data_IF_399394609316
#
_entry.id   IF_399394609316
#
_cell.length_a   1.000
_cell.length_b   1.000
_cell.length_c   1.000
_cell.angle_alpha   90.00
_cell.angle_beta   90.00
_cell.angle_gamma   90.00
#
_symmetry.space_group_name_H-M   'P 1'
#
loop_
_entity.id
_entity.type
_entity.pdbx_description
1 polymer ?
#
# COMPACT_ATOMS: atom_id res chain seq x y z
N UNK A 1 48.13 20.03 -28.96
CA UNK A 1 46.97 20.86 -29.03
C UNK A 1 45.79 20.22 -27.84
N UNK A 2 45.02 21.45 -27.31
CA UNK A 2 44.63 20.94 -26.29
C UNK A 2 43.28 20.30 -26.03
N UNK A 3 43.61 19.38 -24.79
CA UNK A 3 42.13 18.70 -24.24
C UNK A 3 40.64 19.13 -24.97
N UNK A 4 40.58 20.21 -24.78
CA UNK A 4 39.44 20.97 -24.85
C UNK A 4 38.69 21.10 -26.02
N UNK A 5 39.89 20.73 -27.77
CA UNK A 5 39.32 20.43 -29.21
C UNK A 5 38.48 19.43 -28.88
N UNK A 6 38.72 17.78 -28.34
CA UNK A 6 38.14 16.50 -28.77
C UNK A 6 36.97 16.70 -28.44
N UNK A 7 35.85 17.58 -27.58
CA UNK A 7 34.66 17.08 -27.20
C UNK A 7 33.77 18.29 -27.95
N UNK A 8 33.74 18.86 -29.12
CA UNK A 8 33.32 19.62 -29.88
C UNK A 8 32.89 18.78 -31.05
N UNK A 9 33.89 17.78 -31.86
CA UNK A 9 33.60 17.37 -32.88
C UNK A 9 32.66 16.00 -32.82
N UNK A 10 32.23 15.34 -31.82
CA UNK A 10 31.33 14.54 -31.20
C UNK A 10 29.28 14.84 -31.18
N UNK A 11 29.57 16.36 -31.60
CA UNK A 11 28.16 16.70 -31.64
C UNK A 11 27.68 16.67 -33.36
N UNK A 12 28.44 16.11 -34.16
CA UNK A 12 27.90 16.42 -35.47
C UNK A 12 27.53 15.15 -36.66
N UNK A 13 27.77 14.28 -36.20
CA UNK A 13 27.76 12.77 -36.49
C UNK A 13 26.61 11.63 -36.65
N UNK A 14 25.48 12.56 -36.22
CA UNK A 14 23.94 11.84 -36.47
C UNK A 14 23.12 12.37 -37.22
N UNK A 15 23.72 12.93 -38.64
CA UNK A 15 22.85 13.56 -39.13
C UNK A 15 23.10 12.60 -40.77
N UNK A 16 22.33 11.64 -41.22
CA UNK A 16 22.30 10.80 -42.24
C UNK A 16 23.20 9.82 -41.94
N UNK A 17 21.71 8.92 -41.75
CA UNK A 17 21.39 7.15 -42.19
C UNK A 17 19.82 6.99 -42.00
N UNK A 18 19.13 7.28 -43.44
CA UNK A 18 18.27 6.66 -43.41
C UNK A 18 17.97 5.22 -43.93
N UNK A 19 17.49 4.38 -43.44
CA UNK A 19 16.80 2.54 -44.20
C UNK A 19 18.23 2.04 -43.76
N UNK A 20 17.16 0.56 -42.58
CA UNK A 20 17.72 -0.12 -42.57
C UNK A 20 17.63 -0.62 -40.57
N UNK A 21 16.47 -0.30 -40.04
CA UNK A 21 16.09 -0.59 -39.00
C UNK A 21 14.63 -1.48 -39.35
N UNK A 22 15.04 -2.32 -39.68
CA UNK A 22 13.62 -3.71 -40.05
C UNK A 22 12.99 -3.26 -38.24
N UNK A 23 12.32 -3.29 -38.25
CA UNK A 23 10.74 -4.31 -37.39
C UNK A 23 11.54 -3.73 -35.85
N UNK A 24 10.71 -2.43 -35.75
CA UNK A 24 10.33 -2.15 -34.35
C UNK A 24 8.55 -1.15 -34.22
N UNK A 25 8.20 -2.52 -33.90
CA UNK A 25 6.64 -2.17 -33.42
C UNK A 25 6.60 -0.80 -32.49
N UNK A 26 6.36 0.10 -33.59
CA UNK A 26 5.72 1.37 -32.54
C UNK A 26 4.85 1.08 -31.18
N UNK A 27 5.00 0.21 -30.35
CA UNK A 27 4.39 0.46 -29.30
C UNK A 27 3.54 1.68 -28.93
N UNK A 28 2.34 1.61 -29.10
CA UNK A 28 1.34 3.02 -28.83
C UNK A 28 1.93 3.65 -28.08
N UNK A 29 2.28 4.44 -27.54
CA UNK A 29 2.47 5.31 -26.45
C UNK A 29 1.15 6.20 -26.53
N UNK A 30 0.50 5.20 -25.11
CA UNK A 30 -0.91 5.77 -25.01
C UNK A 30 -0.99 7.36 -24.88
N UNK A 31 -1.23 7.89 -25.42
CA UNK A 31 -1.81 9.41 -25.85
C UNK A 31 -2.33 9.87 -23.80
N UNK A 32 -2.15 11.20 -23.92
CA UNK A 32 -2.42 11.74 -22.84
C UNK A 32 -3.70 12.46 -23.34
N UNK A 33 -5.29 12.11 -22.23
CA UNK A 33 -6.29 12.52 -22.20
C UNK A 33 -5.59 14.25 -21.67
N UNK A 34 -6.16 14.85 -22.76
CA UNK A 34 -5.73 16.02 -22.86
C UNK A 34 -6.97 17.00 -21.26
N UNK A 35 -8.18 16.11 -21.17
CA UNK A 35 -9.16 16.41 -20.58
C UNK A 35 -8.68 15.52 -18.91
N UNK A 36 -7.93 15.09 -19.02
CA UNK A 36 -6.84 14.41 -17.54
C UNK A 36 -7.38 15.06 -16.59
N UNK A 37 -7.18 14.60 -14.82
CA UNK A 37 -6.27 15.48 -13.97
C UNK A 37 -5.25 15.51 -13.93
N UNK A 38 -4.61 14.90 -14.73
CA UNK A 38 -2.63 14.77 -15.08
C UNK A 38 -2.75 16.00 -15.60
N UNK A 39 -3.20 16.57 -16.42
CA UNK A 39 -2.81 17.58 -17.38
C UNK A 39 -3.39 19.18 -17.12
N UNK A 40 -4.41 18.86 -16.20
CA UNK A 40 -5.12 20.18 -15.30
C UNK A 40 -4.70 20.45 -14.24
N UNK A 41 -3.81 19.72 -13.63
CA UNK A 41 -2.78 20.13 -12.42
C UNK A 41 -1.64 20.06 -12.62
N UNK A 42 -0.81 20.57 -14.06
CA UNK A 42 0.11 21.15 -14.61
C UNK A 42 1.14 19.90 -14.88
N UNK A 43 0.69 18.33 -15.04
CA UNK A 43 1.53 17.83 -15.47
C UNK A 43 2.40 17.39 -14.73
N UNK A 44 3.49 16.46 -15.27
CA UNK A 44 5.04 15.62 -14.42
C UNK A 44 5.51 16.36 -13.79
N UNK A 45 5.84 18.05 -13.97
CA UNK A 45 6.25 18.86 -13.58
C UNK A 45 6.11 19.78 -12.07
N UNK A 46 4.88 19.83 -12.14
CA UNK A 46 3.78 20.10 -11.10
C UNK A 46 3.86 18.84 -10.31
N UNK A 47 3.50 17.72 -10.08
CA UNK A 47 3.65 16.17 -9.67
C UNK A 47 5.11 16.03 -9.04
N UNK A 48 5.85 16.16 -9.70
CA UNK A 48 7.12 15.93 -9.35
C UNK A 48 7.41 17.17 -8.10
N UNK A 49 7.39 18.54 -8.22
CA UNK A 49 7.77 19.34 -7.51
C UNK A 49 6.49 19.00 -5.89
N UNK A 50 5.12 18.54 -6.44
CA UNK A 50 4.21 18.27 -5.11
C UNK A 50 4.73 17.06 -4.48
N UNK A 51 4.88 16.38 -5.05
CA UNK A 51 5.65 14.80 -4.22
C UNK A 51 7.09 15.19 -3.37
N UNK A 52 7.78 16.16 -3.94
CA UNK A 52 9.37 16.38 -3.29
C UNK A 52 9.15 16.97 -2.42
N UNK A 53 8.04 18.03 -2.38
CA UNK A 53 7.71 19.04 -1.27
C UNK A 53 6.68 17.86 -0.12
N UNK A 54 6.31 17.28 -0.06
CA UNK A 54 5.14 16.42 0.28
C UNK A 54 6.06 15.41 1.34
N UNK A 55 7.07 14.69 0.59
CA UNK A 55 7.66 13.42 1.01
C UNK A 55 8.73 14.29 2.05
N UNK A 56 9.49 15.76 1.94
CA UNK A 56 10.13 16.34 2.99
C UNK A 56 9.48 16.86 4.14
N UNK A 57 9.07 17.34 4.03
CA UNK A 57 7.62 17.61 4.94
C UNK A 57 7.33 16.36 6.15
N UNK A 58 6.51 15.31 5.38
CA UNK A 58 6.40 13.94 5.75
C UNK A 58 7.47 13.64 6.67
N UNK A 59 9.20 13.26 6.49
CA UNK A 59 10.19 13.21 6.95
C UNK A 59 10.19 13.86 7.85
N UNK A 60 10.19 15.59 7.88
CA UNK A 60 10.32 16.34 9.12
C UNK A 60 9.19 16.34 10.36
N UNK A 61 8.14 16.09 10.18
CA UNK A 61 6.92 15.91 10.74
C UNK A 61 6.92 14.91 11.74
N UNK A 62 6.97 15.20 13.33
CA UNK A 62 7.62 14.00 14.46
C UNK A 62 6.12 13.41 14.67
N UNK A 63 4.91 13.88 13.58
CA UNK A 63 3.77 12.84 14.26
C UNK A 63 4.05 11.28 13.07
N UNK A 64 4.65 11.11 12.41
CA UNK A 64 4.72 10.34 11.14
C UNK A 64 6.36 10.03 10.95
N UNK A 65 7.26 10.92 11.46
CA UNK A 65 8.52 10.73 10.88
C UNK A 65 9.14 9.33 11.07
N UNK A 66 8.56 8.69 12.15
CA UNK A 66 8.89 7.39 12.58
C UNK A 66 9.23 6.22 12.05
N UNK A 67 7.81 6.26 10.47
CA UNK A 67 7.60 5.33 9.56
C UNK A 67 9.07 4.88 8.84
N UNK A 68 9.74 6.29 8.80
CA UNK A 68 10.64 6.59 7.77
C UNK A 68 12.43 6.88 8.29
N UNK A 69 12.31 6.13 9.48
CA UNK A 69 13.21 5.97 10.40
C UNK A 69 14.33 5.07 9.37
N UNK A 70 15.44 5.25 9.51
CA UNK A 70 16.30 4.05 8.90
C UNK A 70 16.73 3.71 7.49
N UNK A 71 15.78 4.36 6.91
CA UNK A 71 15.44 4.54 5.19
C UNK A 71 17.13 5.68 4.68
N UNK A 72 17.90 4.92 4.10
CA UNK A 72 19.10 6.27 3.21
C UNK A 72 18.71 6.59 1.91
N UNK A 73 19.41 7.87 1.55
CA UNK A 73 19.07 8.43 0.50
C UNK A 73 19.10 7.70 -0.78
N UNK A 74 19.84 6.02 -0.96
CA UNK A 74 18.88 5.74 -2.26
C UNK A 74 17.50 5.04 -2.30
N UNK A 75 17.08 4.64 -0.95
CA UNK A 75 15.83 4.31 -0.68
C UNK A 75 14.91 5.33 -0.80
N UNK A 76 14.95 6.86 0.13
CA UNK A 76 14.14 7.71 -0.39
C UNK A 76 13.84 8.42 -1.40
N UNK A 77 15.24 8.12 -2.61
CA UNK A 77 15.15 9.03 -3.89
C UNK A 77 13.91 7.81 -4.49
N UNK A 78 14.29 6.75 -4.52
CA UNK A 78 13.50 5.61 -5.14
C UNK A 78 11.89 5.74 -4.59
N UNK A 79 11.61 5.78 -3.26
CA UNK A 79 10.44 6.06 -2.43
C UNK A 79 10.15 7.48 -3.21
N UNK A 80 10.74 8.21 -3.96
CA UNK A 80 10.43 9.58 -4.18
C UNK A 80 9.72 9.25 -5.64
N UNK A 81 10.47 8.47 -6.37
CA UNK A 81 10.25 8.03 -7.69
C UNK A 81 8.96 7.12 -7.67
N UNK A 82 9.21 6.44 -7.08
CA UNK A 82 7.34 5.58 -6.81
C UNK A 82 6.16 5.71 -6.56
N UNK A 83 6.38 7.16 -5.56
CA UNK A 83 5.17 8.04 -5.44
C UNK A 83 4.97 9.45 -6.89
N UNK A 84 6.07 9.85 -7.35
CA UNK A 84 5.45 10.29 -8.88
C UNK A 84 5.36 9.77 -9.65
N UNK A 85 5.99 8.37 -10.18
CA UNK A 85 5.04 7.56 -10.63
C UNK A 85 3.00 7.17 -10.63
N UNK A 86 3.06 6.96 -9.25
CA UNK A 86 2.18 6.57 -8.99
C UNK A 86 1.13 7.77 -8.78
N UNK A 87 1.27 8.95 -8.15
CA UNK A 87 0.37 9.84 -8.67
C UNK A 87 0.05 10.43 -10.29
N UNK A 88 1.32 10.73 -11.05
CA UNK A 88 1.05 10.61 -12.21
C UNK A 88 0.05 9.71 -13.03
N UNK A 89 -0.01 8.43 -12.43
CA UNK A 89 -0.55 7.37 -13.17
C UNK A 89 -1.94 7.55 -12.55
N UNK A 90 -2.32 7.65 -11.98
CA UNK A 90 -3.87 7.75 -11.07
C UNK A 90 -4.53 9.31 -11.03
N UNK A 91 -3.53 9.91 -11.57
CA UNK A 91 -4.49 11.48 -11.88
C UNK A 91 -4.89 11.61 -13.46
N UNK A 92 -4.19 10.26 -14.55
CA UNK A 92 -4.72 10.00 -15.87
C UNK A 92 -3.28 10.10 -16.48
N UNK A 93 -2.24 10.29 -16.26
CA UNK A 93 -0.88 11.19 -17.13
C UNK A 93 -0.19 9.51 -17.52
N UNK A 94 0.68 9.58 -18.36
CA UNK A 94 1.13 8.43 -19.09
C UNK A 94 2.38 6.93 -18.09
N UNK A 95 2.20 7.82 -16.81
CA UNK A 95 3.29 7.07 -15.74
C UNK A 95 3.05 5.79 -15.58
N UNK A 96 3.76 4.93 -15.92
CA UNK A 96 3.65 3.23 -15.34
C UNK A 96 4.05 3.42 -14.01
N UNK A 97 2.87 2.50 -13.15
CA UNK A 97 2.64 2.12 -11.79
C UNK A 97 4.14 1.28 -11.18
N UNK A 98 4.75 1.71 -10.16
CA UNK A 98 5.97 0.77 -10.09
C UNK A 98 6.16 0.46 -8.53
N UNK A 99 4.40 0.38 -7.79
CA UNK A 99 4.26 0.39 -6.51
C UNK A 99 4.24 -0.82 -6.55
N UNK A 100 4.25 -2.00 -5.35
CA UNK A 100 3.21 -3.17 -4.91
C UNK A 100 1.83 -2.76 -4.70
N UNK A 101 0.75 -3.30 -4.59
CA UNK A 101 -0.24 -2.92 -4.08
C UNK A 101 -0.51 -2.59 -2.69
N UNK A 102 -0.95 -1.31 -2.70
CA UNK A 102 -1.05 -0.73 -0.92
C UNK A 102 -1.07 -1.61 -0.20
N UNK A 103 -1.68 -2.21 0.38
CA UNK A 103 -2.14 -3.33 1.52
C UNK A 103 -1.07 -4.07 1.74
N UNK A 104 -0.23 -5.03 0.56
CA UNK A 104 0.97 -5.46 0.58
C UNK A 104 1.64 -4.44 1.40
N UNK A 105 2.13 -2.95 0.95
CA UNK A 105 3.50 -2.24 1.75
C UNK A 105 3.19 -1.81 2.94
N UNK A 106 1.60 -1.87 2.75
CA UNK A 106 1.54 -1.09 4.60
C UNK A 106 0.68 -1.64 5.88
N UNK A 107 0.71 -2.73 4.70
CA UNK A 107 0.42 -4.52 6.05
C UNK A 107 1.39 -3.91 7.24
N UNK A 108 1.12 -4.34 8.86
CA UNK A 108 1.74 -4.67 9.17
C UNK A 108 2.69 -3.22 9.92
N UNK A 109 2.47 -1.98 9.38
CA UNK A 109 2.86 -0.86 9.97
C UNK A 109 2.66 -0.36 11.19
N UNK A 110 0.84 -0.76 11.37
CA UNK A 110 0.40 0.27 12.29
C UNK A 110 -0.56 1.31 11.61
N UNK A 111 -0.26 1.54 10.81
CA UNK A 111 -0.86 2.88 10.28
C UNK A 111 -2.11 3.20 10.53
N UNK A 112 -2.63 4.31 11.25
CA UNK A 112 -3.41 5.01 11.79
C UNK A 112 -4.47 5.85 10.85
N UNK A 113 -5.47 5.75 11.09
CA UNK A 113 -6.72 6.88 10.88
C UNK A 113 -6.00 8.66 10.96
N UNK A 114 -5.67 8.98 12.07
CA UNK A 114 -4.75 10.09 12.46
C UNK A 114 -3.42 9.90 11.55
N UNK A 115 -2.67 8.78 11.23
CA UNK A 115 -1.50 8.74 10.56
C UNK A 115 -1.67 9.42 8.91
N UNK A 116 -2.68 8.70 8.37
CA UNK A 116 -3.48 8.77 7.00
C UNK A 116 -3.61 9.97 6.70
N UNK A 117 -4.44 10.65 7.64
CA UNK A 117 -5.13 12.20 7.40
C UNK A 117 -3.62 13.42 7.52
N UNK A 118 -2.95 12.66 8.16
CA UNK A 118 -1.64 13.37 8.44
C UNK A 118 -0.78 13.84 6.85
N UNK A 119 -1.10 12.32 6.32
CA UNK A 119 -0.10 12.74 4.96
C UNK A 119 -1.00 13.14 3.93
N UNK A 120 -2.48 12.84 4.12
CA UNK A 120 -3.39 13.71 3.07
C UNK A 120 -3.21 15.06 3.14
N UNK A 121 -2.95 15.65 4.53
CA UNK A 121 -3.03 17.05 4.82
C UNK A 121 -1.37 17.93 4.07
N UNK A 122 -0.55 16.93 4.30
CA UNK A 122 0.67 17.45 3.65
C UNK A 122 0.68 17.03 1.90
N UNK A 123 0.41 16.23 1.63
CA UNK A 123 -0.10 16.39 0.12
C UNK A 123 -1.00 17.47 -0.28
N UNK A 124 -2.38 17.90 0.28
CA UNK A 124 -2.60 18.78 0.14
C UNK A 124 -2.26 20.35 0.42
N UNK A 125 -1.26 20.63 1.43
CA UNK A 125 -0.63 21.69 1.49
C UNK A 125 0.21 22.01 0.30
N UNK A 126 1.32 20.68 0.16
CA UNK A 126 1.90 20.75 -0.90
C UNK A 126 1.38 21.27 -2.45
N UNK A 127 0.17 20.71 -2.92
CA UNK A 127 -0.70 20.61 -3.94
C UNK A 127 -1.26 22.30 -4.15
N UNK A 128 -1.54 22.82 -3.26
CA UNK A 128 -1.71 24.71 -3.13
C UNK A 128 -0.26 25.51 -3.11
N UNK A 129 0.61 24.89 -2.33
CA UNK A 129 1.67 25.31 -3.11
C UNK A 129 2.28 25.24 -4.27
N UNK A 130 2.07 24.62 -5.01
CA UNK A 130 2.42 24.52 -6.38
C UNK A 130 1.29 25.18 -7.19
N UNK A 131 0.35 25.81 -6.81
CA UNK A 131 -0.73 26.66 -7.23
C UNK A 131 -1.90 25.39 -8.00
N UNK A 132 -1.96 23.91 -7.48
CA UNK A 132 -3.03 23.67 -7.95
C UNK A 132 -4.44 24.20 -7.85
N UNK A 133 -5.67 23.95 -9.00
CA UNK A 133 -6.19 24.51 -8.56
C UNK A 133 -7.36 24.05 -7.89
N UNK A 134 -8.18 24.92 -6.76
CA UNK A 134 -9.15 23.98 -5.79
C UNK A 134 -10.04 23.02 -6.22
N UNK A 135 -10.55 23.14 -7.46
CA UNK A 135 -11.36 21.91 -8.00
C UNK A 135 -10.51 20.54 -8.24
N UNK A 136 -8.98 20.84 -8.88
CA UNK A 136 -8.15 19.51 -9.09
C UNK A 136 -7.83 19.21 -7.63
N UNK A 137 -7.62 20.01 -6.56
CA UNK A 137 -6.94 19.35 -5.29
C UNK A 137 -8.81 18.73 -4.68
N UNK A 138 -9.67 19.46 -5.01
CA UNK A 138 -10.68 18.33 -4.24
C UNK A 138 -11.16 16.78 -4.77
N UNK A 139 -10.87 16.90 -5.70
CA UNK A 139 -10.93 15.82 -6.68
C UNK A 139 -9.64 14.68 -6.21
N UNK A 140 -8.58 15.44 -6.28
CA UNK A 140 -7.53 14.46 -5.85
C UNK A 140 -7.48 13.56 -4.29
N UNK A 141 -8.04 14.82 -3.46
CA UNK A 141 -8.14 14.44 -2.25
C UNK A 141 -9.55 13.39 -2.05
N UNK A 142 -10.46 13.08 -2.68
CA UNK A 142 -11.39 12.22 -2.95
C UNK A 142 -10.80 10.98 -3.48
N UNK A 143 -9.99 11.02 -3.94
CA UNK A 143 -9.21 10.09 -4.08
C UNK A 143 -8.28 9.15 -3.76
N UNK A 144 -7.35 10.75 -2.84
CA UNK A 144 -6.87 9.71 -2.03
C UNK A 144 -7.71 9.28 -0.63
N UNK A 145 -9.16 10.06 -0.20
CA UNK A 145 -9.66 9.14 0.47
C UNK A 145 -9.84 7.80 0.33
N UNK A 146 -10.58 7.78 -0.74
CA UNK A 146 -10.94 6.12 -1.37
C UNK A 146 -10.03 5.09 -1.16
N UNK A 147 -8.52 5.25 -0.83
CA UNK A 147 -7.29 4.22 -0.80
C UNK A 147 -6.97 4.23 1.04
N UNK A 148 -7.83 4.76 1.87
CA UNK A 148 -7.49 4.95 2.82
C UNK A 148 -7.62 3.09 3.47
N UNK A 149 -8.77 2.60 3.11
CA UNK A 149 -8.94 1.22 3.43
C UNK A 149 -8.17 0.27 3.06
N UNK A 150 -7.16 0.17 2.18
CA UNK A 150 -6.28 -0.12 1.81
C UNK A 150 -4.61 0.10 2.31
N UNK A 151 -4.33 1.44 3.49
CA UNK A 151 -3.61 1.55 3.86
C UNK A 151 -3.69 1.65 5.34
N UNK A 152 -4.57 2.39 5.74
CA UNK A 152 -5.45 2.02 7.24
C UNK A 152 -5.68 0.41 7.68
N UNK A 153 -4.62 0.23 8.13
CA UNK A 153 -5.25 -1.36 8.35
C UNK A 153 -5.93 -1.43 9.89
N UNK A 154 -6.96 -1.72 10.19
CA UNK A 154 -7.54 -2.15 11.33
C UNK A 154 -6.41 -2.39 12.13
N UNK A 155 -6.50 -1.41 13.33
CA UNK A 155 -5.48 -1.51 14.55
C UNK A 155 -5.75 -3.12 15.41
N UNK A 156 -6.76 -4.31 14.37
CA UNK A 156 -6.88 -5.61 14.70
C UNK A 156 -5.68 -6.58 13.39
N UNK A 157 -5.17 -7.29 14.48
CA UNK A 157 -4.32 -8.12 13.54
C UNK A 157 -4.57 -9.93 14.49
N UNK A 158 -3.81 -10.62 13.36
CA UNK A 158 -4.00 -11.96 14.31
C UNK A 158 -3.53 -12.00 15.20
N UNK A 159 -4.15 -12.90 16.08
CA UNK A 159 -3.68 -13.32 17.30
C UNK A 159 -3.05 -14.55 17.75
N UNK A 160 -1.91 -14.37 18.55
CA UNK A 160 -1.30 -15.45 19.15
C UNK A 160 -2.52 -16.31 20.34
N UNK A 161 -2.88 -17.94 19.91
CA UNK A 161 -3.55 -18.69 20.95
C UNK A 161 -2.70 -18.79 22.20
N UNK A 162 -3.54 -18.47 23.57
CA UNK A 162 -2.64 -18.62 24.68
C UNK A 162 -1.66 -20.00 25.08
N UNK A 163 -0.88 -19.80 25.49
CA UNK A 163 -0.52 -21.32 25.63
C UNK A 163 -0.95 -21.91 26.97
N UNK A 164 -2.02 -22.78 26.87
CA UNK A 164 -2.62 -23.89 27.56
C UNK A 164 -2.40 -25.39 27.80
N UNK A 165 -2.00 -25.74 29.11
CA UNK A 165 -1.63 -27.06 29.17
C UNK A 165 -2.63 -28.44 28.31
N UNK A 166 -2.11 -28.90 27.13
CA UNK A 166 -2.87 -29.33 26.53
C UNK A 166 -3.35 -29.42 25.26
N UNK A 167 -2.63 -28.33 24.53
CA UNK A 167 -2.81 -27.44 23.55
C UNK A 167 -2.42 -27.85 22.27
N UNK A 168 -2.96 -28.53 21.56
CA UNK A 168 -2.42 -29.07 20.01
C UNK A 168 -1.30 -28.02 19.40
N UNK A 169 0.26 -28.71 19.67
CA UNK A 169 1.41 -28.15 19.12
C UNK A 169 1.33 -27.86 17.56
N UNK A 170 0.56 -28.92 16.98
CA UNK A 170 0.49 -28.92 15.44
C UNK A 170 -0.32 -27.32 14.79
N UNK A 171 -1.33 -26.95 15.53
CA UNK A 171 -2.24 -26.36 15.13
C UNK A 171 -1.19 -24.85 15.93
N UNK A 172 -0.91 -24.68 17.23
CA UNK A 172 -0.32 -23.57 17.24
C UNK A 172 1.03 -23.44 16.28
N UNK A 173 1.94 -24.15 15.78
CA UNK A 173 2.37 -23.82 15.15
C UNK A 173 1.90 -23.31 13.64
N UNK A 174 1.17 -23.79 13.19
CA UNK A 174 0.14 -23.63 12.31
C UNK A 174 -0.16 -22.01 12.43
N UNK A 175 -0.64 -21.71 13.30
CA UNK A 175 -1.51 -20.63 13.64
C UNK A 175 0.14 -19.65 14.16
N UNK A 176 1.45 -19.79 14.01
CA UNK A 176 2.04 -18.88 14.19
C UNK A 176 3.04 -18.29 12.87
N UNK A 177 2.55 -19.39 11.78
CA UNK A 177 3.40 -19.47 10.48
C UNK A 177 2.07 -18.65 9.44
N UNK A 178 1.31 -19.01 10.38
CA UNK A 178 -0.22 -17.91 9.33
C UNK A 178 -0.18 -16.51 9.64
N UNK A 179 0.14 -16.46 10.94
CA UNK A 179 0.53 -15.22 11.58
C UNK A 179 1.65 -14.46 11.04
N UNK A 180 2.88 -14.71 10.80
CA UNK A 180 3.73 -14.51 9.83
C UNK A 180 3.56 -14.50 8.33
N UNK A 181 2.81 -15.41 7.55
CA UNK A 181 2.35 -14.68 6.43
C UNK A 181 1.73 -14.11 6.27
N UNK A 182 0.38 -13.18 7.44
CA UNK A 182 -0.35 -12.28 7.00
C UNK A 182 0.21 -10.77 7.40
N UNK A 183 1.38 -10.61 7.78
CA UNK A 183 2.12 -9.55 8.42
C UNK A 183 2.67 -9.37 7.09
N UNK A 184 3.32 -9.65 6.44
CA UNK A 184 4.13 -9.94 4.99
C UNK A 184 3.17 -9.82 3.51
N UNK A 185 1.61 -9.91 4.17
CA UNK A 185 0.68 -9.49 2.86
C UNK A 185 0.45 -10.73 2.51
N UNK A 186 0.78 -11.99 2.57
CA UNK A 186 0.56 -13.54 1.96
C UNK A 186 -0.46 -13.83 2.56
N UNK A 187 -1.53 -13.46 2.06
CA UNK A 187 -2.97 -13.54 2.59
C UNK A 187 -3.43 -15.29 2.15
N UNK A 188 -3.01 -15.61 0.95
CA UNK A 188 -3.62 -16.87 0.46
C UNK A 188 -3.15 -17.79 1.44
N UNK A 189 -1.46 -17.70 1.48
CA UNK A 189 -0.73 -18.37 2.55
C UNK A 189 -0.81 -18.36 4.10
N UNK A 190 -1.34 -17.83 4.81
CA UNK A 190 -1.69 -17.04 5.63
C UNK A 190 -3.41 -17.72 6.44
N UNK A 191 -3.91 -17.87 5.33
CA UNK A 191 -5.26 -18.52 5.22
C UNK A 191 -5.41 -20.17 5.14
N UNK A 192 -4.37 -20.44 4.22
CA UNK A 192 -3.83 -21.92 4.57
C UNK A 192 -3.26 -22.57 5.85
N UNK A 193 -2.87 -22.03 6.63
CA UNK A 193 -1.96 -21.87 7.94
C UNK A 193 -3.14 -21.85 8.86
N UNK A 194 -4.05 -20.72 8.94
CA UNK A 194 -5.01 -20.91 9.47
C UNK A 194 -6.27 -22.08 9.34
N UNK A 195 -6.65 -22.29 8.54
CA UNK A 195 -7.29 -23.56 8.39
C UNK A 195 -6.87 -24.77 8.97
N UNK A 196 -5.45 -24.95 8.56
CA UNK A 196 -4.63 -25.95 9.52
C UNK A 196 -4.85 -25.85 10.80
N UNK A 197 -4.72 -24.55 11.67
CA UNK A 197 -5.30 -24.62 12.77
C UNK A 197 -6.30 -24.66 13.92
N UNK A 198 -7.14 -23.93 12.60
CA UNK A 198 -8.59 -23.81 13.30
C UNK A 198 -9.58 -25.41 13.21
N UNK A 199 -8.57 -26.36 11.88
CA UNK A 199 -9.14 -27.65 11.77
C UNK A 199 -8.42 -28.60 13.05
N UNK A 200 -7.06 -28.42 13.77
CA UNK A 200 -6.48 -29.32 14.60
C UNK A 200 -6.99 -28.83 15.99
N UNK A 201 -7.70 -27.90 15.68
CA UNK A 201 -8.41 -27.79 16.62
C UNK A 201 -9.13 -26.13 17.09
N UNK A 202 -11.00 -26.55 16.99
CA UNK A 202 -11.85 -25.80 17.03
C UNK A 202 -12.10 -25.15 17.99
N UNK A 203 -11.38 -25.34 19.38
CA UNK A 203 -12.46 -25.06 20.28
C UNK A 203 -12.08 -23.79 20.85
N UNK A 204 -10.39 -23.01 19.96
CA UNK A 204 -9.86 -21.76 20.26
C UNK A 204 -10.38 -20.98 19.21
N UNK A 205 -10.76 -19.76 19.87
CA UNK A 205 -11.26 -18.68 19.25
C UNK A 205 -10.50 -17.56 18.54
N UNK A 206 -9.21 -17.64 18.81
CA UNK A 206 -8.02 -17.28 18.17
C UNK A 206 -7.58 -17.82 16.61
N UNK A 207 -7.53 -19.52 16.67
CA UNK A 207 -7.31 -19.71 15.18
C UNK A 207 -8.90 -19.09 14.38
N UNK A 208 -10.14 -19.54 14.73
CA UNK A 208 -10.97 -19.09 13.94
C UNK A 208 -11.04 -17.33 13.43
N UNK A 209 -10.59 -16.57 14.53
CA UNK A 209 -10.45 -15.23 14.48
C UNK A 209 -9.32 -15.44 13.38
N UNK A 210 -8.08 -15.56 13.57
CA UNK A 210 -7.10 -15.74 12.22
C UNK A 210 -7.74 -15.50 10.89
N UNK A 211 -8.38 -17.73 10.89
CA UNK A 211 -8.76 -17.31 9.40
C UNK A 211 -9.57 -16.42 9.13
N UNK A 212 -10.45 -15.77 10.16
CA UNK A 212 -11.66 -14.88 9.32
C UNK A 212 -11.00 -13.70 9.27
N UNK A 213 -10.03 -12.85 9.64
CA UNK A 213 -9.08 -12.01 9.30
C UNK A 213 -8.75 -12.31 7.70
N UNK A 214 -8.15 -13.62 8.04
CA UNK A 214 -7.15 -13.73 6.22
C UNK A 214 -8.77 -13.65 5.12
N UNK A 215 -9.66 -14.21 5.49
CA UNK A 215 -10.69 -14.24 4.50
C UNK A 215 -10.95 -13.32 4.10
N UNK A 216 -11.66 -11.95 4.97
CA UNK A 216 -11.78 -10.62 5.34
C UNK A 216 -10.70 -10.05 4.16
N UNK A 217 -9.67 -10.16 4.32
CA UNK A 217 -8.48 -9.75 3.13
C UNK A 217 -8.66 -10.51 1.92
N UNK A 218 -9.07 -11.47 1.25
CA UNK A 218 -9.48 -11.93 0.64
C UNK A 218 -10.69 -11.40 -0.16
N UNK A 219 -11.46 -10.69 0.76
CA UNK A 219 -12.93 -10.17 0.24
C UNK A 219 -13.76 -11.44 0.35
N UNK A 220 -13.51 -12.56 0.86
CA UNK A 220 -14.33 -13.38 1.25
C UNK A 220 -15.33 -13.42 2.47
N UNK A 221 -16.26 -12.24 2.36
CA UNK A 221 -16.53 -11.97 3.29
C UNK A 221 -17.55 -12.74 4.22
N UNK A 222 -18.46 -13.50 3.13
CA UNK A 222 -19.89 -14.39 3.79
C UNK A 222 -18.84 -15.39 4.53
N UNK A 223 -17.42 -15.93 4.09
CA UNK A 223 -16.57 -17.04 5.20
C UNK A 223 -16.37 -16.36 6.51
N UNK A 224 -15.07 -15.27 5.96
CA UNK A 224 -15.16 -14.37 7.32
C UNK A 224 -16.46 -14.31 8.62
N UNK A 225 -17.52 -14.01 8.06
CA UNK A 225 -18.14 -14.00 8.85
C UNK A 225 -19.08 -15.49 9.56
N UNK A 226 -18.60 -16.50 8.85
CA UNK A 226 -18.68 -17.63 9.65
C UNK A 226 -17.43 -18.10 10.43
N UNK A 227 -16.73 -17.73 10.36
CA UNK A 227 -15.29 -17.78 10.90
C UNK A 227 -15.34 -17.02 12.12
N UNK A 228 -15.75 -15.19 11.97
CA UNK A 228 -15.78 -14.56 13.34
C UNK A 228 -16.96 -14.60 14.23
N UNK A 229 -18.24 -15.88 13.46
CA UNK A 229 -18.97 -15.87 14.37
C UNK A 229 -18.77 -17.60 15.55
N UNK A 230 -17.77 -17.88 15.04
CA UNK A 230 -17.15 -19.25 15.79
C UNK A 230 -15.73 -18.51 16.25
N UNK A 231 -15.45 -17.63 16.13
CA UNK A 231 -14.01 -16.47 17.05
C UNK A 231 -14.93 -16.16 18.20
N UNK A 232 -15.91 -15.75 18.12
CA UNK A 232 -17.23 -14.87 18.96
C UNK A 232 -17.29 -16.24 20.01
N UNK A 233 -17.74 -17.50 19.58
CA UNK A 233 -18.79 -18.02 20.77
C UNK A 233 -17.19 -18.92 21.45
N UNK A 234 -16.00 -19.33 20.86
CA UNK A 234 -15.15 -19.90 21.37
C UNK A 234 -13.83 -18.88 21.58
N UNK A 235 -14.55 -17.50 22.26
CA UNK A 235 -13.97 -16.19 22.72
C UNK A 235 -12.90 -16.40 24.30
N UNK A 236 -13.50 -17.09 24.60
CA UNK A 236 -13.21 -17.79 26.59
C UNK A 236 -12.96 -16.47 26.80
N UNK A 237 -14.13 -15.29 26.91
CA UNK A 237 -13.07 -13.94 28.19
C UNK A 237 -12.14 -13.25 27.15
N UNK A 238 -11.50 -13.69 25.94
CA UNK A 238 -10.74 -12.86 25.40
C UNK A 238 -11.29 -11.79 24.68
N UNK A 239 -10.89 -10.47 25.24
CA UNK A 239 -11.55 -9.67 25.09
C UNK A 239 -11.13 -8.81 23.94
N UNK A 240 -9.79 -9.55 23.18
CA UNK A 240 -9.48 -8.93 21.81
C UNK A 240 -10.33 -9.50 21.01
N UNK A 241 -11.09 -10.64 20.86
CA UNK A 241 -11.65 -11.03 20.25
C UNK A 241 -13.64 -10.26 20.19
N UNK A 242 -14.10 -10.53 21.80
CA UNK A 242 -15.31 -9.92 21.91
C UNK A 242 -15.34 -8.53 21.42
N UNK A 243 -14.12 -7.49 21.93
CA UNK A 243 -14.03 -6.21 21.41
C UNK A 243 -14.23 -5.77 20.28
N UNK A 244 -13.49 -7.07 19.43
CA UNK A 244 -13.02 -6.74 17.84
C UNK A 244 -14.17 -5.79 16.73
N UNK A 245 -13.99 -4.94 16.29
CA UNK A 245 -14.37 -4.05 15.48
C UNK A 245 -14.78 -4.74 14.02
N UNK A 246 -13.50 -5.10 13.63
CA UNK A 246 -13.64 -6.12 12.25
C UNK A 246 -14.95 -7.24 12.62
N UNK A 247 -14.35 -8.08 13.83
CA UNK A 247 -15.67 -9.15 13.99
C UNK A 247 -17.50 -8.55 14.10
N UNK A 248 -17.17 -7.58 14.81
CA UNK A 248 -18.36 -7.07 14.88
C UNK A 248 -19.23 -6.54 13.37
N UNK A 249 -18.38 -6.16 12.50
CA UNK A 249 -19.13 -5.27 11.24
C UNK A 249 -19.74 -6.71 10.54
N UNK A 250 -19.15 -7.52 11.05
CA UNK A 250 -19.12 -8.75 10.04
C UNK A 250 -20.36 -9.57 10.44
N UNK A 251 -20.73 -9.54 11.96
CA UNK A 251 -21.44 -10.80 13.00
C UNK A 251 -22.70 -9.69 12.86
N UNK A 252 -22.87 -8.62 13.00
CA UNK A 252 -23.86 -7.43 13.51
C UNK A 252 -25.09 -7.26 12.15
N UNK A 253 -24.51 -8.03 11.36
CA UNK A 253 -25.46 -7.98 9.78
C UNK A 253 -26.78 -9.11 9.88
#
# INVERSE_FOLDING_TARGET
MSLKTMFVTMMVLFLVIPSLVNGQEKKAYKSVDESSLYVRMGGYDVISNVIDDFLTKSWADPRISHFFVGMGTDTRNRLRQKNKNLMCFTTGGPCRVLNRPLEVVHVGLGITDTDFYIIVDHIMVSLKKFDVPDKEREQLHAKLLSLKPKIVNTTEVPLAAPKREGNNETARMANALGISNFNIGRFDEALSHFQVASKEDSGVGEYHFNEAMALDKLGKHSLAAKHFKAAQKNAHGNNKIIGSKILKAHVSK
#
